data_IF_172336887228
#
_entry.id   IF_172336887228
#
_cell.length_a   1.000
_cell.length_b   1.000
_cell.length_c   1.000
_cell.angle_alpha   90.00
_cell.angle_beta   90.00
_cell.angle_gamma   90.00
#
_symmetry.space_group_name_H-M   'P 1'
#
loop_
_entity.id
_entity.type
_entity.pdbx_description
1 polymer ?
#
# COMPACT_ATOMS: atom_id res chain seq x y z
N UNK A 1 -2.20 3.33 32.41
CA UNK A 1 -2.96 2.37 31.20
C UNK A 1 -3.38 3.79 31.71
N UNK A 2 -4.52 4.27 30.32
CA UNK A 2 -4.83 5.96 30.21
C UNK A 2 -6.30 5.36 30.29
N UNK A 3 -6.94 6.27 31.53
CA UNK A 3 -8.42 6.46 32.04
C UNK A 3 -9.42 6.24 30.89
N UNK A 4 -8.91 7.36 29.95
CA UNK A 4 -10.08 7.05 28.78
C UNK A 4 -9.97 5.57 27.92
N UNK A 5 -8.91 5.17 28.00
CA UNK A 5 -8.53 3.81 27.29
C UNK A 5 -9.52 2.96 28.05
N UNK A 6 -9.54 2.58 29.58
CA UNK A 6 -10.02 2.45 30.50
C UNK A 6 -12.09 2.05 30.18
N UNK A 7 -12.22 3.13 30.06
CA UNK A 7 -13.77 3.74 30.01
C UNK A 7 -14.17 3.27 28.60
N UNK A 8 -13.74 3.50 28.12
CA UNK A 8 -13.72 3.14 26.59
C UNK A 8 -13.79 0.97 26.15
N UNK A 9 -13.28 0.86 27.18
CA UNK A 9 -13.23 -0.83 27.12
C UNK A 9 -14.34 -1.13 27.76
N UNK A 10 -14.80 -0.58 28.79
CA UNK A 10 -15.76 -1.06 29.95
C UNK A 10 -17.68 -1.04 29.36
N UNK A 11 -17.88 0.59 28.75
CA UNK A 11 -19.31 0.83 28.27
C UNK A 11 -18.97 1.56 26.94
N UNK A 12 -20.35 0.57 26.02
CA UNK A 12 -20.85 1.96 25.01
C UNK A 12 -21.22 2.70 25.23
N UNK A 13 -21.76 3.06 26.73
CA UNK A 13 -22.43 4.66 27.05
C UNK A 13 -21.43 5.31 27.15
N UNK A 14 -20.40 5.02 28.25
CA UNK A 14 -18.92 6.06 28.27
C UNK A 14 -18.65 6.50 26.62
N UNK A 15 -18.80 5.60 25.60
CA UNK A 15 -18.28 5.71 24.26
C UNK A 15 -19.25 7.12 24.06
N UNK A 16 -20.00 6.65 24.15
CA UNK A 16 -21.32 7.94 23.66
C UNK A 16 -20.67 9.47 24.52
N UNK A 17 -20.99 9.24 25.29
CA UNK A 17 -20.34 10.75 26.23
C UNK A 17 -18.85 11.27 25.78
N UNK A 18 -17.96 9.99 25.79
CA UNK A 18 -16.80 10.45 25.22
C UNK A 18 -16.66 11.39 23.76
N UNK A 19 -18.26 11.27 22.64
CA UNK A 19 -18.15 11.22 21.43
C UNK A 19 -18.82 12.76 21.49
N UNK A 20 -19.73 12.88 22.73
CA UNK A 20 -19.91 14.30 22.99
C UNK A 20 -18.97 15.48 23.47
N UNK A 21 -17.73 14.78 24.19
CA UNK A 21 -16.83 15.99 24.10
C UNK A 21 -15.98 16.52 23.28
N UNK A 22 -16.60 17.44 22.54
CA UNK A 22 -16.17 17.96 21.22
C UNK A 22 -14.53 18.57 21.17
N UNK A 23 -13.75 19.00 21.90
CA UNK A 23 -12.32 19.10 21.89
C UNK A 23 -11.19 17.78 22.70
N UNK A 24 -11.85 16.94 23.12
CA UNK A 24 -11.52 15.76 23.34
C UNK A 24 -10.79 15.08 22.40
N UNK A 25 -11.52 15.03 21.55
CA UNK A 25 -10.11 13.83 20.09
C UNK A 25 -9.40 14.66 19.32
N UNK A 26 -10.07 16.44 19.40
CA UNK A 26 -8.59 17.11 18.33
C UNK A 26 -7.28 16.86 19.95
N UNK A 27 -7.50 17.20 20.75
CA UNK A 27 -6.79 16.94 22.10
C UNK A 27 -5.89 15.91 21.96
N UNK A 28 -5.92 14.75 21.95
CA UNK A 28 -5.87 13.55 22.04
C UNK A 28 -5.31 13.34 20.80
N UNK A 29 -5.58 13.83 19.30
CA UNK A 29 -4.58 14.14 17.91
C UNK A 29 -3.52 14.85 18.38
N UNK A 30 -3.67 16.19 18.73
CA UNK A 30 -2.52 17.10 19.11
C UNK A 30 -1.48 16.32 19.90
N UNK A 31 -1.69 15.21 20.93
CA UNK A 31 -0.42 14.72 21.42
C UNK A 31 -0.62 13.64 20.80
N UNK A 32 -0.47 13.00 19.02
CA UNK A 32 0.59 12.52 18.20
C UNK A 32 1.71 13.49 17.71
N UNK A 33 1.41 14.54 18.08
CA UNK A 33 2.51 15.16 17.23
C UNK A 33 3.69 14.92 17.53
N UNK A 34 4.69 14.12 17.08
CA UNK A 34 5.82 14.10 17.52
C UNK A 34 6.98 15.17 17.75
N UNK A 35 6.65 16.78 17.94
CA UNK A 35 7.13 17.85 17.93
C UNK A 35 5.99 18.35 18.91
N UNK A 36 5.62 18.14 19.95
CA UNK A 36 4.59 18.64 20.56
C UNK A 36 5.12 19.86 21.61
N UNK A 37 5.29 20.85 21.58
CA UNK A 37 5.62 22.23 21.96
C UNK A 37 5.38 22.10 23.48
N UNK A 38 4.40 21.65 24.49
CA UNK A 38 3.91 21.21 25.57
C UNK A 38 4.33 20.83 26.24
N UNK A 39 5.62 19.66 25.83
CA UNK A 39 6.49 18.67 27.19
C UNK A 39 7.54 18.77 27.44
N UNK A 40 8.38 18.91 28.34
CA UNK A 40 9.54 19.85 29.35
C UNK A 40 11.08 18.56 28.51
N UNK A 41 10.76 17.49 28.61
CA UNK A 41 11.20 16.03 28.24
C UNK A 41 10.99 14.85 27.14
N UNK A 42 12.09 14.81 26.59
CA UNK A 42 11.68 13.35 25.37
C UNK A 42 10.77 12.11 25.87
N UNK A 43 11.40 11.78 27.32
CA UNK A 43 10.68 10.95 28.19
C UNK A 43 9.15 10.85 28.08
N UNK A 44 8.67 11.81 28.62
CA UNK A 44 7.43 12.42 28.73
C UNK A 44 6.56 12.26 27.54
N UNK A 45 7.18 13.02 26.16
CA UNK A 45 6.57 12.92 24.92
C UNK A 45 6.55 11.76 24.42
N UNK A 46 7.12 10.97 24.69
CA UNK A 46 6.85 9.36 24.12
C UNK A 46 5.95 8.81 24.74
N UNK A 47 5.64 8.70 26.52
CA UNK A 47 4.59 8.31 27.19
C UNK A 47 3.77 8.85 26.41
N UNK A 48 3.52 10.27 26.81
CA UNK A 48 1.60 10.74 25.78
C UNK A 48 1.39 10.47 24.59
N UNK A 49 2.67 10.20 23.58
CA UNK A 49 2.45 9.69 22.62
C UNK A 49 2.30 8.70 22.46
N UNK A 50 2.76 7.80 23.18
CA UNK A 50 1.98 6.07 22.86
C UNK A 50 0.57 6.68 23.97
N UNK A 51 0.72 6.91 24.55
CA UNK A 51 -0.84 6.47 25.31
C UNK A 51 -2.22 7.68 24.69
N UNK A 52 -1.84 8.30 23.42
CA UNK A 52 -2.62 8.85 22.66
C UNK A 52 -3.02 7.82 21.56
N UNK A 53 -1.82 7.49 20.99
CA UNK A 53 -2.31 6.26 19.67
C UNK A 53 -3.04 4.89 20.81
N UNK A 54 -2.42 4.39 22.06
CA UNK A 54 -3.58 3.61 22.38
C UNK A 54 -5.21 4.07 22.37
N UNK A 55 -5.38 5.12 23.02
CA UNK A 55 -6.38 5.50 22.66
C UNK A 55 -7.66 5.46 21.66
N UNK A 56 -6.49 6.47 20.70
CA UNK A 56 -6.98 6.43 19.21
C UNK A 56 -7.07 5.10 18.39
N UNK A 57 -6.58 4.39 19.00
CA UNK A 57 -6.55 3.07 18.47
C UNK A 57 -7.73 2.19 18.93
N UNK A 58 -8.06 2.21 20.06
CA UNK A 58 -9.25 1.57 20.87
C UNK A 58 -10.41 2.61 20.85
N UNK A 59 -10.45 3.81 20.33
CA UNK A 59 -11.61 4.47 19.56
C UNK A 59 -12.26 4.07 18.59
N UNK A 60 -11.33 4.20 17.59
CA UNK A 60 -11.46 3.14 16.38
C UNK A 60 -11.75 2.02 16.23
N UNK A 61 -11.39 1.07 17.31
CA UNK A 61 -11.86 0.27 16.86
C UNK A 61 -13.54 -0.44 17.60
N UNK A 62 -13.92 0.57 17.79
CA UNK A 62 -15.58 0.68 18.62
C UNK A 62 -16.19 0.08 17.29
N UNK A 63 -17.03 -0.55 17.35
CA UNK A 63 -17.94 -1.29 16.73
C UNK A 63 -19.88 -0.42 16.42
N UNK A 64 -20.60 -0.48 15.74
CA UNK A 64 -21.99 -0.07 15.80
C UNK A 64 -22.02 1.47 15.57
N UNK A 65 -23.01 2.36 15.63
CA UNK A 65 -23.47 3.65 15.22
C UNK A 65 -22.21 4.38 15.93
N UNK A 66 -21.90 4.55 17.07
CA UNK A 66 -21.01 5.50 17.74
C UNK A 66 -19.54 5.20 17.12
N UNK A 67 -18.97 4.06 16.98
CA UNK A 67 -17.61 3.93 16.17
C UNK A 67 -17.89 4.41 14.78
N UNK A 68 -19.28 4.10 14.04
CA UNK A 68 -18.77 5.08 12.91
C UNK A 68 -18.50 6.54 12.97
N UNK A 69 -19.49 7.15 13.79
CA UNK A 69 -18.91 8.37 13.85
C UNK A 69 -18.17 8.89 15.05
N UNK A 70 -17.16 8.26 15.68
CA UNK A 70 -15.51 8.61 16.12
C UNK A 70 -14.62 8.06 14.97
N UNK A 71 -14.58 7.26 14.02
CA UNK A 71 -14.18 7.18 13.10
C UNK A 71 -13.90 8.09 12.20
N UNK A 72 -15.07 8.37 11.90
CA UNK A 72 -15.76 9.76 10.83
C UNK A 72 -15.09 11.06 11.78
N UNK A 73 -15.39 11.59 12.93
CA UNK A 73 -14.39 12.53 13.78
C UNK A 73 -13.01 12.49 13.79
N UNK A 74 -12.55 11.38 14.15
CA UNK A 74 -11.15 11.12 13.72
C UNK A 74 -10.68 11.27 12.37
N UNK A 75 -10.80 10.65 11.73
CA UNK A 75 -10.38 10.88 10.23
C UNK A 75 -10.04 12.03 9.36
N UNK A 76 -11.62 12.68 9.66
CA UNK A 76 -11.67 14.45 9.39
C UNK A 76 -10.70 14.85 10.41
N UNK A 77 -9.76 14.80 10.91
CA UNK A 77 -8.88 15.40 11.56
C UNK A 77 -8.06 16.12 10.66
N UNK A 78 -7.47 17.51 10.20
CA UNK A 78 -6.25 17.47 9.06
C UNK A 78 -5.24 16.83 9.62
N UNK A 79 -4.80 17.17 11.33
CA UNK A 79 -3.12 17.00 11.48
C UNK A 79 -3.52 15.40 11.54
N UNK A 80 -4.34 14.27 11.39
CA UNK A 80 -4.05 13.05 11.97
C UNK A 80 -3.07 12.12 11.34
N UNK A 81 -3.74 11.81 9.87
CA UNK A 81 -2.85 11.40 8.78
C UNK A 81 -1.57 11.95 9.00
N UNK A 82 -1.40 12.97 8.82
CA UNK A 82 0.23 13.44 8.98
C UNK A 82 0.91 13.20 10.00
N UNK A 83 0.80 13.18 11.25
CA UNK A 83 1.36 12.54 12.41
C UNK A 83 1.17 11.38 12.48
N UNK A 84 0.26 10.54 12.08
CA UNK A 84 0.24 9.02 11.82
C UNK A 84 1.50 8.91 10.80
N UNK A 85 1.88 9.53 9.66
CA UNK A 85 2.64 9.02 8.71
C UNK A 85 4.24 9.54 9.51
N UNK A 86 4.24 10.76 10.48
CA UNK A 86 5.29 10.94 10.71
C UNK A 86 6.00 9.93 11.31
N UNK A 87 5.03 9.24 12.22
CA UNK A 87 5.80 8.65 13.45
C UNK A 87 5.82 6.93 12.67
N UNK A 88 5.10 6.37 11.14
CA UNK A 88 5.90 5.71 10.19
C UNK A 88 6.85 5.63 9.82
N UNK A 89 7.96 6.73 9.58
CA UNK A 89 8.95 7.09 9.20
C UNK A 89 9.93 7.09 10.01
N UNK A 90 9.42 7.20 11.26
CA UNK A 90 10.97 7.51 12.17
C UNK A 90 11.81 5.87 12.12
N UNK A 91 12.50 5.76 11.77
CA UNK A 91 13.82 4.81 11.51
C UNK A 91 14.47 3.95 12.89
N UNK A 92 13.70 4.86 14.42
CA UNK A 92 14.91 4.29 15.37
C UNK A 92 14.26 2.89 15.83
N UNK A 93 14.83 2.37 16.04
CA UNK A 93 14.69 0.49 16.29
C UNK A 93 13.67 1.17 17.40
N UNK A 94 13.48 1.43 18.25
CA UNK A 94 12.90 1.58 19.47
C UNK A 94 11.27 2.20 19.38
N UNK A 95 11.11 2.00 18.08
CA UNK A 95 9.31 2.37 17.93
C UNK A 95 8.58 1.80 17.37
N UNK A 96 9.40 0.27 17.80
CA UNK A 96 8.16 -0.62 16.91
C UNK A 96 6.66 -0.96 17.69
N UNK A 97 6.71 -0.75 18.75
CA UNK A 97 4.92 -0.87 19.42
C UNK A 97 3.84 0.58 18.57
N UNK A 98 4.83 1.46 18.58
CA UNK A 98 4.63 3.01 17.80
C UNK A 98 3.65 2.36 16.55
N UNK A 99 4.69 1.61 15.99
CA UNK A 99 4.68 1.61 14.57
C UNK A 99 3.05 0.65 14.37
N UNK A 100 3.23 -0.45 15.43
CA UNK A 100 2.35 -1.51 15.54
C UNK A 100 0.75 -0.73 16.09
N UNK A 101 0.68 0.09 16.59
CA UNK A 101 -0.35 0.62 17.35
C UNK A 101 -1.28 1.86 16.12
N UNK A 102 -0.06 2.50 15.49
CA UNK A 102 -0.31 3.32 13.97
C UNK A 102 -1.06 2.24 13.25
N UNK A 103 -0.23 1.44 12.47
CA UNK A 103 -0.82 0.59 11.67
C UNK A 103 -2.30 0.33 12.12
N UNK A 104 -2.50 -0.01 12.89
CA UNK A 104 -3.92 -0.73 13.97
C UNK A 104 -5.40 0.51 14.04
N UNK A 105 -5.01 1.46 14.05
CA UNK A 105 -5.48 3.07 13.96
C UNK A 105 -5.84 3.06 12.29
N UNK A 106 -4.62 3.36 11.29
CA UNK A 106 -4.85 3.23 9.35
C UNK A 106 -5.99 2.11 9.44
N UNK A 107 -5.84 1.04 9.85
CA UNK A 107 -6.49 -0.15 9.65
C UNK A 107 -7.81 0.24 9.94
N UNK A 108 -8.35 0.65 11.18
CA UNK A 108 -9.47 0.75 11.71
C UNK A 108 -10.05 1.71 10.83
N UNK A 109 -9.34 3.05 10.63
CA UNK A 109 -10.04 4.13 9.85
C UNK A 109 -10.44 3.72 8.17
N UNK A 110 -9.58 2.87 7.88
CA UNK A 110 -10.03 1.92 6.28
C UNK A 110 -11.54 1.70 6.35
N UNK A 111 -12.29 1.51 7.75
CA UNK A 111 -13.13 0.80 7.48
C UNK A 111 -14.53 1.38 6.64
N UNK A 112 -14.11 2.45 6.69
CA UNK A 112 -14.93 3.82 5.97
C UNK A 112 -13.97 4.66 4.43
N UNK A 113 -15.43 4.00 3.83
CA UNK A 113 -14.91 4.22 2.34
C UNK A 113 -14.65 5.11 1.98
N UNK A 114 -14.90 6.80 2.38
CA UNK A 114 -14.03 8.00 2.21
C UNK A 114 -12.70 7.97 1.96
N UNK A 115 -12.71 7.59 4.03
CA UNK A 115 -11.02 7.93 4.69
C UNK A 115 -10.23 6.52 3.62
N UNK A 116 -10.30 5.56 3.33
CA UNK A 116 -10.10 4.60 2.93
C UNK A 116 -9.05 5.08 1.51
N UNK A 117 -10.52 5.57 0.85
CA UNK A 117 -9.84 6.51 -0.23
C UNK A 117 -8.88 7.56 -0.44
N UNK A 118 -8.73 8.33 0.71
CA UNK A 118 -7.89 9.72 0.99
C UNK A 118 -6.52 8.37 1.33
N UNK A 119 -6.59 7.85 2.14
CA UNK A 119 -5.61 6.92 2.62
C UNK A 119 -5.23 6.31 1.21
N UNK A 120 -5.33 5.87 0.19
CA UNK A 120 -5.35 5.40 -0.52
C UNK A 120 -4.34 6.19 -1.97
N UNK A 121 -4.60 7.42 -1.50
CA UNK A 121 -4.20 7.98 -2.38
C UNK A 121 -3.01 8.71 -1.61
N UNK A 122 -3.14 8.45 -0.19
CA UNK A 122 -1.69 9.28 0.10
C UNK A 122 -0.55 8.59 -0.16
N UNK A 123 0.22 8.84 -1.23
CA UNK A 123 1.62 8.66 -1.59
C UNK A 123 2.42 8.11 -0.40
N UNK A 124 2.87 9.17 -0.10
CA UNK A 124 3.75 8.74 1.45
C UNK A 124 3.03 8.10 2.67
N UNK A 125 2.25 8.06 2.93
CA UNK A 125 1.13 7.30 3.51
C UNK A 125 1.68 5.63 3.65
N UNK A 126 1.11 5.36 1.76
CA UNK A 126 1.46 3.91 1.51
C UNK A 126 2.90 3.64 1.57
N UNK A 127 3.97 4.55 1.20
CA UNK A 127 5.28 4.19 0.76
C UNK A 127 5.91 3.91 2.35
N UNK A 128 5.37 4.52 3.09
CA UNK A 128 5.69 4.14 4.73
C UNK A 128 5.18 3.36 5.73
N UNK A 129 3.85 2.95 4.85
CA UNK A 129 3.07 1.62 5.41
C UNK A 129 4.17 0.15 4.78
N UNK A 130 4.54 0.54 3.91
CA UNK A 130 5.10 -0.98 2.75
C UNK A 130 6.62 -0.79 3.24
N UNK A 131 7.21 0.17 3.81
CA UNK A 131 8.42 0.16 4.34
C UNK A 131 7.85 -0.42 5.48
N UNK A 132 6.88 0.08 6.60
CA UNK A 132 6.90 -0.71 8.21
C UNK A 132 6.85 -1.83 8.07
N UNK A 133 6.60 -2.62 7.06
CA UNK A 133 5.82 -3.89 6.37
C UNK A 133 7.01 -4.75 6.23
N UNK A 134 7.91 -4.17 5.24
CA UNK A 134 9.38 -4.97 5.11
C UNK A 134 10.01 -4.56 5.97
N UNK A 135 9.92 -3.75 6.66
CA UNK A 135 10.98 -3.65 8.05
C UNK A 135 10.61 -4.32 9.02
N UNK A 136 9.45 -4.72 9.14
CA UNK A 136 9.05 -5.47 10.39
C UNK A 136 9.05 -7.22 10.68
N UNK A 137 9.62 -7.42 9.65
CA UNK A 137 10.21 -9.01 9.99
C UNK A 137 11.34 -9.28 10.51
N UNK A 138 12.28 -8.26 11.32
CA UNK A 138 13.45 -8.11 11.96
C UNK A 138 13.35 -8.40 13.85
N UNK A 139 13.20 -10.05 13.87
CA UNK A 139 13.23 -10.15 15.12
C UNK A 139 14.21 -11.79 14.73
N UNK A 140 15.22 -11.77 14.11
CA UNK A 140 16.30 -12.50 14.50
C UNK A 140 17.53 -11.71 14.60
N UNK A 141 18.05 -11.81 15.56
CA UNK A 141 19.87 -11.58 16.01
C UNK A 141 20.60 -11.73 14.87
N UNK A 142 21.73 -10.43 14.50
CA UNK A 142 22.69 -10.80 13.99
C UNK A 142 22.36 -10.14 12.63
N UNK A 143 23.76 -9.61 12.01
CA UNK A 143 23.64 -8.88 10.87
C UNK A 143 23.81 -9.32 9.64
N UNK A 144 23.13 -10.65 9.37
CA UNK A 144 23.01 -10.96 7.87
C UNK A 144 21.29 -11.38 7.68
N UNK A 145 20.77 -10.99 8.92
CA UNK A 145 19.10 -12.05 9.02
C UNK A 145 17.81 -10.88 8.32
N UNK A 146 18.37 -9.24 8.00
CA UNK A 146 17.73 -8.51 8.01
C UNK A 146 17.25 -8.43 6.21
N UNK A 147 17.93 -9.02 5.41
CA UNK A 147 17.02 -9.13 4.46
C UNK A 147 16.43 -10.47 3.98
N UNK A 148 17.13 -11.51 4.48
CA UNK A 148 16.21 -12.99 4.67
C UNK A 148 14.66 -12.55 4.60
N UNK A 149 13.88 -11.64 5.51
CA UNK A 149 12.35 -11.47 5.27
C UNK A 149 11.87 -10.85 4.24
N UNK A 150 13.07 -10.01 4.36
CA UNK A 150 12.66 -8.74 2.81
C UNK A 150 12.45 -9.49 1.74
N UNK A 151 13.48 -10.61 1.38
CA UNK A 151 13.60 -11.83 0.35
C UNK A 151 12.60 -12.47 0.29
N UNK A 152 12.71 -13.01 1.13
CA UNK A 152 11.08 -13.94 1.75
C UNK A 152 9.73 -13.37 1.43
N UNK A 153 9.21 -12.25 1.57
CA UNK A 153 8.01 -12.14 1.04
C UNK A 153 7.98 -11.31 -0.19
N UNK A 154 9.04 -11.05 -0.66
CA UNK A 154 9.08 -10.77 -2.19
C UNK A 154 9.04 -11.84 -2.92
N UNK A 155 9.95 -13.01 -2.03
CA UNK A 155 9.59 -14.49 -3.45
C UNK A 155 8.42 -14.95 -3.02
N UNK A 156 7.77 -14.93 -1.87
CA UNK A 156 6.10 -15.22 -1.69
C UNK A 156 5.42 -14.63 -2.42
N UNK A 157 5.43 -13.52 -3.02
CA UNK A 157 4.30 -12.79 -3.38
C UNK A 157 4.89 -12.91 -4.58
N UNK A 158 5.90 -13.08 -5.66
CA UNK A 158 6.44 -13.23 -6.59
C UNK A 158 5.83 -14.72 -7.05
N UNK A 159 5.75 -15.93 -6.48
CA UNK A 159 5.54 -17.27 -6.52
C UNK A 159 3.90 -17.48 -6.17
N UNK A 160 3.97 -16.89 -5.28
CA UNK A 160 1.71 -16.40 -5.56
C UNK A 160 1.51 -16.14 -6.46
N UNK A 161 1.93 -14.79 -7.65
CA UNK A 161 1.24 -14.69 -8.46
C UNK A 161 1.37 -15.58 -9.74
N UNK A 162 2.46 -16.60 -9.71
CA UNK A 162 2.09 -17.69 -10.65
C UNK A 162 1.28 -18.46 -10.90
N UNK A 163 0.34 -18.55 -10.01
CA UNK A 163 -1.07 -19.63 -9.71
C UNK A 163 -1.98 -18.89 -8.91
N UNK A 164 -2.12 -17.72 -8.81
CA UNK A 164 -3.28 -17.14 -8.44
C UNK A 164 -4.05 -16.65 -9.73
N UNK A 165 -5.36 -16.58 -9.30
CA UNK A 165 -6.40 -16.47 -10.38
C UNK A 165 -7.46 -14.81 -9.71
N UNK A 166 -7.96 -14.15 -10.43
CA UNK A 166 -9.19 -13.05 -10.15
C UNK A 166 -8.51 -12.11 -9.00
N UNK A 167 -9.38 -12.24 -8.05
CA UNK A 167 -9.00 -10.85 -7.34
C UNK A 167 -7.94 -11.09 -6.61
N UNK A 168 -7.54 -12.36 -5.80
CA UNK A 168 -6.18 -12.73 -5.53
C UNK A 168 -4.95 -12.26 -6.20
N UNK A 169 -5.29 -12.47 -7.80
CA UNK A 169 -3.93 -11.92 -8.72
C UNK A 169 -4.19 -10.49 -8.48
N UNK A 170 -5.04 -9.57 -8.73
CA UNK A 170 -4.89 -8.63 -8.78
C UNK A 170 -4.39 -7.96 -7.51
N UNK A 171 -4.66 -8.38 -6.70
CA UNK A 171 -4.08 -8.00 -5.20
C UNK A 171 -2.76 -8.16 -5.36
N UNK A 172 -2.25 -9.24 -5.94
CA UNK A 172 -0.56 -9.46 -5.35
C UNK A 172 -0.24 -9.29 -6.07
N UNK A 173 -0.60 -8.97 -8.10
CA UNK A 173 -0.02 -8.09 -8.75
C UNK A 173 0.00 -6.38 -7.96
N UNK A 174 -0.77 -6.03 -7.56
CA UNK A 174 -0.88 -4.72 -7.01
C UNK A 174 -0.08 -4.24 -5.81
N UNK A 175 -0.06 -5.89 -4.79
CA UNK A 175 1.23 -5.54 -4.32
C UNK A 175 2.81 -5.13 -4.43
N UNK A 176 2.66 -6.18 -5.29
CA UNK A 176 4.05 -6.38 -6.19
C UNK A 176 4.64 -5.03 -7.02
N UNK A 177 3.69 -4.53 -7.48
CA UNK A 177 3.75 -3.06 -8.10
C UNK A 177 4.16 -2.38 -7.14
N UNK A 178 3.74 -1.98 -5.86
CA UNK A 178 3.84 -1.31 -4.98
C UNK A 178 5.36 -1.66 -3.85
N UNK A 179 5.76 -2.70 -4.17
CA UNK A 179 7.03 -3.17 -3.13
C UNK A 179 7.96 -2.84 -5.01
N UNK A 180 7.81 -3.13 -6.24
CA UNK A 180 8.79 -2.61 -6.15
C UNK A 180 9.24 -1.44 -6.79
N UNK A 181 8.14 -0.60 -6.73
CA UNK A 181 8.16 1.07 -6.14
C UNK A 181 8.84 1.53 -4.80
N UNK A 182 8.95 0.93 -4.14
CA UNK A 182 9.47 1.16 -3.22
C UNK A 182 11.18 0.73 -2.53
N UNK A 183 11.48 -0.22 -3.09
CA UNK A 183 12.76 -0.91 -3.14
C UNK A 183 12.97 -1.91 -4.63
N UNK A 184 13.46 -0.96 -5.59
CA UNK A 184 13.53 -1.92 -6.85
C UNK A 184 15.16 -2.32 -6.84
N UNK A 185 16.07 -2.01 -6.00
CA UNK A 185 17.35 -2.76 -5.80
C UNK A 185 17.26 -4.09 -6.08
N UNK A 186 16.33 -4.39 -4.21
CA UNK A 186 16.35 -5.63 -3.55
C UNK A 186 15.22 -6.46 -4.77
N UNK A 187 14.03 -5.81 -5.41
CA UNK A 187 12.76 -6.38 -6.19
C UNK A 187 13.97 -6.73 -7.49
N UNK A 188 14.54 -5.62 -8.20
CA UNK A 188 15.17 -6.42 -8.93
C UNK A 188 16.48 -7.44 -8.84
N UNK A 189 17.39 -7.63 -7.73
CA UNK A 189 17.93 -8.54 -7.64
C UNK A 189 17.42 -9.70 -7.36
N UNK A 190 16.23 -9.90 -6.60
CA UNK A 190 15.25 -11.17 -6.87
C UNK A 190 14.94 -11.68 -7.74
N UNK A 191 14.45 -10.98 -8.68
CA UNK A 191 13.86 -11.24 -10.34
C UNK A 191 14.93 -11.90 -11.04
N UNK A 192 16.20 -11.57 -11.08
CA UNK A 192 17.65 -11.69 -11.44
C UNK A 192 18.28 -13.17 -10.95
N UNK A 193 17.63 -13.98 -9.70
CA UNK A 193 17.65 -15.01 -9.37
C UNK A 193 16.61 -16.50 -10.34
N UNK A 194 17.61 -17.29 -11.27
CA UNK A 194 17.07 -18.34 -11.87
C UNK A 194 16.15 -18.29 -13.33
N UNK A 195 14.89 -18.58 -13.20
CA UNK A 195 14.25 -18.01 -14.30
C UNK A 195 12.89 -17.56 -13.59
N UNK A 196 13.18 -16.86 -12.67
CA UNK A 196 12.36 -15.85 -12.32
C UNK A 196 11.33 -15.30 -13.48
N UNK A 197 12.28 -13.99 -13.33
CA UNK A 197 12.44 -13.11 -14.18
C UNK A 197 11.26 -13.20 -15.70
N UNK A 198 11.99 -14.31 -16.26
CA UNK A 198 10.99 -14.77 -17.53
C UNK A 198 9.87 -15.60 -17.19
N UNK A 199 9.59 -16.22 -16.20
CA UNK A 199 8.44 -17.08 -15.85
C UNK A 199 7.22 -15.67 -15.26
N UNK A 200 7.54 -14.66 -14.76
CA UNK A 200 6.88 -13.34 -13.97
C UNK A 200 6.46 -12.49 -15.44
N UNK A 201 7.42 -11.94 -16.00
CA UNK A 201 7.01 -11.61 -16.72
C UNK A 201 5.75 -12.14 -17.75
N UNK A 202 6.26 -13.54 -18.43
CA UNK A 202 5.14 -14.53 -18.74
C UNK A 202 3.85 -14.75 -18.78
N UNK A 203 4.16 -14.60 -16.97
CA UNK A 203 2.64 -14.75 -15.96
C UNK A 203 1.95 -13.62 -16.40
N UNK A 204 2.92 -12.24 -16.19
CA UNK A 204 1.78 -10.83 -16.47
C UNK A 204 1.74 -10.71 -17.83
N UNK A 205 1.73 -11.43 -18.88
CA UNK A 205 1.37 -11.12 -20.23
C UNK A 205 0.41 -12.17 -20.22
N UNK A 206 0.51 -13.22 -19.87
CA UNK A 206 -0.48 -14.18 -19.94
C UNK A 206 -1.86 -13.61 -19.22
N UNK A 207 -1.86 -12.95 -18.15
CA UNK A 207 -2.89 -13.07 -17.55
C UNK A 207 -3.65 -11.17 -18.28
N UNK A 208 -2.60 -10.50 -19.07
CA UNK A 208 -3.59 -9.61 -19.77
C UNK A 208 -3.91 -10.03 -20.81
N UNK A 209 -3.48 -11.27 -21.56
CA UNK A 209 -4.64 -12.07 -22.44
C UNK A 209 -5.56 -12.39 -22.08
N UNK A 210 -5.59 -13.39 -21.00
CA UNK A 210 -6.71 -13.67 -20.16
C UNK A 210 -7.95 -12.57 -20.32
N UNK A 211 -7.60 -11.49 -19.54
CA UNK A 211 -8.19 -10.22 -19.24
C UNK A 211 -8.83 -9.59 -20.32
N UNK A 212 -8.15 -9.90 -22.02
CA UNK A 212 -8.76 -9.18 -23.06
C UNK A 212 -10.48 -8.59 -22.82
N UNK A 213 -11.37 -9.52 -22.54
CA UNK A 213 -12.03 -9.26 -22.61
C UNK A 213 -12.40 -9.12 -20.93
N UNK A 214 -13.07 -8.19 -20.70
CA UNK A 214 -12.92 -7.33 -19.21
C UNK A 214 -14.34 -8.48 -18.31
N UNK A 215 -13.58 -8.82 -16.76
CA UNK A 215 -14.36 -10.14 -15.91
C UNK A 215 -14.68 -8.60 -15.18
N UNK A 216 -16.12 -8.61 -14.70
CA UNK A 216 -16.81 -7.28 -13.41
C UNK A 216 -15.80 -7.66 -12.17
N UNK A 217 -15.86 -9.00 -11.64
CA UNK A 217 -15.78 -9.44 -10.87
C UNK A 217 -13.71 -8.90 -10.30
N UNK A 218 -12.63 -8.59 -11.35
CA UNK A 218 -11.41 -8.04 -11.18
C UNK A 218 -11.36 -6.97 -12.26
N UNK A 219 -12.03 -5.78 -11.88
CA UNK A 219 -11.96 -4.81 -12.99
C UNK A 219 -10.78 -4.20 -13.21
N UNK A 220 -9.48 -4.40 -12.92
CA UNK A 220 -8.31 -3.91 -12.34
C UNK A 220 -6.72 -4.57 -12.54
N UNK A 221 -7.20 -6.09 -13.03
CA UNK A 221 -6.27 -6.87 -13.70
C UNK A 221 -5.24 -6.15 -14.59
N UNK A 222 -5.90 -5.56 -15.41
CA UNK A 222 -5.05 -5.08 -16.62
C UNK A 222 -4.05 -3.94 -16.15
N UNK A 223 -4.88 -2.90 -15.36
CA UNK A 223 -4.30 -1.58 -14.87
C UNK A 223 -2.98 -2.35 -14.17
N UNK A 224 -3.26 -2.86 -12.72
CA UNK A 224 -1.80 -3.48 -12.19
C UNK A 224 -1.31 -4.21 -12.82
N UNK A 225 -1.28 -5.18 -13.55
CA UNK A 225 -0.03 -5.44 -14.63
C UNK A 225 0.89 -4.79 -15.58
N UNK A 226 0.04 -3.25 -16.03
CA UNK A 226 0.45 -2.38 -16.96
C UNK A 226 1.49 -1.44 -15.95
N UNK A 227 0.69 -0.96 -14.82
CA UNK A 227 1.87 -0.79 -13.81
C UNK A 227 2.96 -1.23 -13.72
N UNK A 228 2.76 -2.79 -13.18
CA UNK A 228 4.03 -3.32 -12.77
C UNK A 228 5.09 -3.72 -13.94
N UNK A 229 4.82 -3.30 -15.32
CA UNK A 229 5.12 -3.28 -16.32
C UNK A 229 5.78 -2.18 -16.74
N UNK A 230 5.17 -1.02 -16.38
CA UNK A 230 5.96 -0.11 -16.92
C UNK A 230 6.78 0.28 -15.51
N UNK A 231 6.70 0.19 -14.11
CA UNK A 231 7.83 -0.21 -13.65
C UNK A 231 9.23 -0.65 -13.48
N UNK A 232 8.43 -2.38 -13.89
CA UNK A 232 9.93 -2.84 -14.33
C UNK A 232 10.74 -2.47 -15.40
N UNK A 233 10.18 -1.73 -16.38
CA UNK A 233 11.00 -1.49 -17.89
C UNK A 233 11.62 0.12 -17.70
N UNK A 234 10.82 1.25 -16.58
CA UNK A 234 11.72 2.65 -15.91
C UNK A 234 12.66 2.03 -14.93
N UNK A 235 13.24 1.13 -14.58
CA UNK A 235 13.98 0.34 -13.21
C UNK A 235 14.98 -0.08 -14.67
N UNK A 236 14.58 -1.18 -15.15
CA UNK A 236 15.43 -1.61 -16.00
C UNK A 236 15.20 -1.40 -17.61
N UNK A 237 15.73 -0.67 -18.47
CA UNK A 237 14.82 -0.99 -19.66
C UNK A 237 15.29 -2.19 -20.52
N UNK A 238 16.46 -3.29 -19.87
CA UNK A 238 16.50 -4.74 -20.51
C UNK A 238 15.41 -5.90 -20.26
N UNK A 239 14.05 -5.04 -19.49
CA UNK A 239 12.52 -6.22 -19.22
C UNK A 239 12.48 -5.33 -20.43
N UNK A 240 12.01 -4.54 -21.12
CA UNK A 240 11.28 -3.64 -22.25
C UNK A 240 12.01 -4.92 -23.37
N UNK A 241 12.75 -5.40 -23.61
CA UNK A 241 12.94 -6.45 -24.53
C UNK A 241 12.42 -8.02 -24.27
N UNK A 242 12.24 -8.36 -23.03
CA UNK A 242 11.95 -9.49 -22.28
C UNK A 242 10.40 -9.44 -22.39
N UNK A 243 10.09 -8.25 -21.98
CA UNK A 243 8.21 -7.84 -22.54
C UNK A 243 7.59 -8.12 -23.78
N UNK A 244 8.81 -7.73 -24.67
CA UNK A 244 8.56 -7.49 -26.27
C UNK A 244 8.90 -9.10 -26.90
N UNK A 245 9.79 -9.83 -26.23
CA UNK A 245 9.54 -11.61 -26.47
C UNK A 245 8.24 -12.29 -26.71
N UNK A 246 7.80 -11.78 -25.10
CA UNK A 246 6.38 -12.20 -24.94
C UNK A 246 5.32 -11.56 -25.61
N UNK A 247 5.32 -10.87 -26.54
CA UNK A 247 4.38 -10.15 -27.32
C UNK A 247 3.86 -8.86 -26.58
N UNK A 248 4.10 -8.40 -25.62
CA UNK A 248 3.35 -7.31 -24.67
C UNK A 248 2.90 -5.49 -25.77
N UNK A 249 3.64 -5.81 -26.77
CA UNK A 249 3.21 -4.52 -27.35
C UNK A 249 1.67 -4.75 -27.65
N UNK A 250 1.42 -6.00 -28.82
CA UNK A 250 0.46 -6.55 -29.18
C UNK A 250 -0.63 -6.45 -27.57
N UNK A 251 -0.16 -6.89 -27.02
CA UNK A 251 -1.28 -7.39 -25.82
C UNK A 251 -1.73 -5.84 -25.32
N UNK A 252 -1.03 -4.77 -25.30
CA UNK A 252 -1.26 -3.75 -24.70
C UNK A 252 -1.86 -2.43 -25.81
N UNK A 253 -1.44 -3.41 -26.85
CA UNK A 253 -2.82 -2.26 -28.35
C UNK A 253 -4.12 -2.91 -28.33
N UNK A 254 -4.69 -3.89 -27.84
CA UNK A 254 -5.69 -5.10 -27.51
C UNK A 254 -6.30 -4.30 -26.50
N UNK A 255 -5.54 -3.86 -25.33
CA UNK A 255 -5.92 -3.01 -24.44
C UNK A 255 -6.87 -1.67 -24.51
N UNK A 256 -6.23 -0.57 -25.49
CA UNK A 256 -6.59 0.26 -25.53
C UNK A 256 -7.53 0.43 -26.81
N UNK A 257 -7.89 -0.83 -27.57
CA UNK A 257 -9.46 -1.39 -28.37
C UNK A 257 -10.64 -1.09 -27.48
N UNK A 258 -10.03 -1.63 -26.39
CA UNK A 258 -11.29 -2.26 -24.97
C UNK A 258 -11.39 -1.78 -23.95
N UNK A 259 -11.50 -0.41 -24.12
CA UNK A 259 -11.79 0.42 -22.49
C UNK A 259 -12.71 -0.03 -22.00
N UNK A 260 -12.89 0.16 -20.86
CA UNK A 260 -13.83 0.09 -19.41
C UNK A 260 -14.15 1.19 -18.35
N UNK A 261 -15.44 1.67 -18.38
CA UNK A 261 -15.24 2.14 -17.09
C UNK A 261 -15.19 1.84 -15.49
N UNK A 262 -15.24 0.50 -15.92
CA UNK A 262 -14.77 -0.32 -14.06
C UNK A 262 -13.48 -0.49 -14.01
N UNK A 263 -12.38 -0.01 -15.06
CA UNK A 263 -11.01 -0.58 -14.89
C UNK A 263 -10.73 1.40 -14.02
N UNK A 264 -11.71 2.13 -13.69
CA UNK A 264 -11.19 2.92 -13.34
C UNK A 264 -10.96 2.54 -11.74
N UNK A 265 -11.22 1.60 -11.14
CA UNK A 265 -11.75 0.68 -9.81
C UNK A 265 -10.58 -0.23 -9.83
N UNK A 266 -10.08 -0.70 -8.50
CA UNK A 266 -9.39 -1.98 -8.21
C UNK A 266 -9.78 -2.56 -7.03
N UNK A 267 -9.86 -3.85 -7.60
CA UNK A 267 -10.20 -5.00 -6.06
C UNK A 267 -9.43 -4.49 -4.88
N UNK A 268 -10.06 -4.38 -3.32
CA UNK A 268 -9.25 -4.10 -1.96
C UNK A 268 -9.28 -5.22 -1.12
N UNK A 269 -8.52 -6.17 -0.28
CA UNK A 269 -8.20 -6.52 0.66
C UNK A 269 -9.23 -6.36 1.65
N UNK A 270 -10.11 -7.39 1.66
CA UNK A 270 -10.88 -7.24 2.65
C UNK A 270 -12.74 -6.67 2.50
N UNK A 271 -13.30 -7.06 3.27
CA UNK A 271 -15.05 -7.11 3.38
C UNK A 271 -15.76 -5.80 2.38
N UNK A 272 -14.75 -5.13 1.91
CA UNK A 272 -15.32 -3.48 1.63
C UNK A 272 -15.15 -3.29 0.01
N UNK A 273 -15.00 -4.06 -0.92
CA UNK A 273 -15.13 -3.70 -2.42
C UNK A 273 -14.17 -3.21 -3.29
N UNK A 274 -14.45 -1.93 -4.20
CA UNK A 274 -13.36 -1.14 -4.92
C UNK A 274 -13.00 -0.23 -4.43
N UNK A 275 -11.52 0.46 -5.15
CA UNK A 275 -11.07 1.69 -4.80
C UNK A 275 -10.77 2.25 -6.31
N UNK A 276 -10.88 3.52 -6.35
CA UNK A 276 -11.04 4.16 -7.58
C UNK A 276 -9.39 4.82 -7.57
N UNK A 277 -8.94 4.69 -9.46
CA UNK A 277 -7.58 5.19 -9.70
C UNK A 277 -7.87 6.55 -10.20
N UNK A 278 -6.55 7.40 -9.80
CA UNK A 278 -6.60 8.75 -10.50
C UNK A 278 -5.82 8.43 -11.96
N UNK A 279 -5.14 7.56 -12.26
CA UNK A 279 -4.47 7.72 -14.01
C UNK A 279 -5.10 6.99 -14.48
N UNK A 280 -5.80 7.28 -15.79
CA UNK A 280 -6.32 7.08 -16.70
C UNK A 280 -6.10 5.77 -17.30
N UNK A 281 -6.40 4.49 -17.71
CA UNK A 281 -5.48 3.49 -18.10
C UNK A 281 -4.94 3.52 -19.63
N UNK A 282 -5.86 4.16 -20.11
CA UNK A 282 -4.88 4.83 -21.75
C UNK A 282 -3.63 5.61 -21.55
N UNK A 283 -3.34 6.15 -20.06
CA UNK A 283 -2.14 7.15 -19.85
C UNK A 283 -1.31 5.63 -19.96
N UNK A 284 -1.75 5.02 -18.97
CA UNK A 284 -0.56 4.24 -18.92
C UNK A 284 -0.01 2.49 -20.29
N UNK A 285 -1.35 2.80 -21.08
CA UNK A 285 -1.79 2.24 -22.50
C UNK A 285 0.08 3.04 -22.81
N UNK A 286 -0.46 4.44 -23.04
CA UNK A 286 0.34 5.04 -24.06
C UNK A 286 2.24 4.77 -23.66
N UNK A 287 2.17 4.75 -22.35
CA UNK A 287 3.27 4.86 -21.29
C UNK A 287 3.98 3.72 -21.78
N UNK A 288 3.65 2.54 -21.37
CA UNK A 288 3.90 1.20 -21.77
C UNK A 288 3.99 0.90 -23.36
N UNK A 289 3.51 1.49 -24.18
CA UNK A 289 3.87 1.46 -25.43
C UNK A 289 5.17 2.05 -26.02
N UNK A 290 5.57 3.24 -25.41
CA UNK A 290 6.61 4.32 -25.86
C UNK A 290 7.78 3.31 -24.93
N UNK A 291 8.10 2.85 -23.49
CA UNK A 291 9.17 2.10 -23.30
C UNK A 291 9.13 1.09 -23.52
N UNK A 292 8.24 0.39 -24.43
CA UNK A 292 8.60 -1.16 -25.43
C UNK A 292 9.48 -0.47 -26.78
N UNK A 293 8.56 0.49 -27.31
CA UNK A 293 9.21 0.81 -28.31
C UNK A 293 11.09 1.87 -27.87
N UNK A 294 11.22 2.52 -27.05
CA UNK A 294 12.11 3.31 -27.26
C UNK A 294 13.46 2.15 -27.32
N UNK A 295 13.23 0.86 -26.32
CA UNK A 295 14.34 -0.47 -26.35
C UNK A 295 14.60 -0.77 -27.64
N UNK A 296 13.31 -1.05 -28.41
CA UNK A 296 13.71 -0.87 -29.66
C UNK A 296 14.69 -0.29 -30.46
N UNK A 297 14.39 1.03 -30.46
CA UNK A 297 15.14 2.25 -31.30
C UNK A 297 16.87 1.80 -31.15
N UNK A 298 16.83 1.73 -29.75
CA UNK A 298 18.42 1.57 -28.80
C UNK A 298 18.61 0.37 -29.54
N UNK A 299 18.20 -0.85 -29.87
CA UNK A 299 18.70 -2.12 -30.59
C UNK A 299 19.23 -1.81 -31.86
N UNK A 300 18.25 -0.93 -32.24
CA UNK A 300 18.67 -0.95 -34.30
C UNK A 300 19.87 0.09 -33.76
N UNK A 301 19.75 1.26 -33.20
CA UNK A 301 20.85 2.14 -33.47
C UNK A 301 22.38 1.15 -32.58
N UNK A 302 22.15 0.38 -31.76
CA UNK A 302 23.54 -0.38 -31.32
C UNK A 302 24.18 -1.39 -32.22
N UNK A 303 23.39 -1.95 -33.29
CA UNK A 303 23.34 -2.66 -33.81
C UNK A 303 24.21 -2.63 -35.07
N UNK A 304 24.27 -1.14 -35.77
CA UNK A 304 25.16 -0.20 -37.09
C UNK A 304 26.18 0.25 -36.62
#
# INVERSE_FOLDING_TARGET
MSIIYSLAECDQNNCVEIDKVTDLIPKIIGFTSFRSAMVNSEAQQKVLLKSSLKVLQRLTSIEGEIGITLRYKISKHPFLLRNLAEILGDSSSNNQELRRLMAGILRNLAIDKDTRQEIGQMKMLITRLMKAFLDSNGSFSSNVDCLLPKVAGQALVLERIIDAEGAELEILIGLSSQICKLIPEEFAQELEHGQIKRRFIKRLVDALNANMKQNAHCPGIRRVILEQSIYMMECNSRNAKCFNEFRMMDSVSMVEETPSRAEKYMFFLGDMGFMECKTALSALVDRAKELISRQWLHDINSAN
#
